data_IF_048991841691
#
_entry.id   IF_048991841691
#
_cell.length_a   1.000
_cell.length_b   1.000
_cell.length_c   1.000
_cell.angle_alpha   90.00
_cell.angle_beta   90.00
_cell.angle_gamma   90.00
#
_symmetry.space_group_name_H-M   'P 1'
#
loop_
_entity.id
_entity.type
_entity.pdbx_description
1 polymer ?
#
# COMPACT_ATOMS: atom_id res chain seq x y z
N UNK A 1 12.59 -18.33 -16.73
CA UNK A 1 11.52 -17.81 -15.92
C UNK A 1 11.94 -16.55 -16.20
N UNK A 2 10.99 -15.52 -16.47
CA UNK A 2 11.11 -14.44 -16.53
C UNK A 2 11.60 -13.71 -15.13
N UNK A 3 12.23 -12.67 -15.07
CA UNK A 3 12.72 -12.00 -14.45
C UNK A 3 12.16 -10.60 -13.75
N UNK A 4 12.33 -9.87 -12.74
CA UNK A 4 11.64 -8.33 -12.58
C UNK A 4 11.76 -7.36 -13.40
N UNK A 5 13.07 -7.30 -14.23
CA UNK A 5 13.49 -6.65 -15.24
C UNK A 5 12.38 -7.05 -16.65
N UNK A 6 11.66 -7.60 -16.92
CA UNK A 6 10.48 -7.76 -18.07
C UNK A 6 9.46 -6.77 -17.81
N UNK A 7 9.06 -6.53 -16.42
CA UNK A 7 8.00 -5.86 -15.72
C UNK A 7 8.23 -4.44 -16.52
N UNK A 8 7.57 -3.72 -17.25
CA UNK A 8 7.60 -2.27 -17.57
C UNK A 8 6.01 -1.35 -16.42
N UNK A 9 5.49 -2.37 -16.25
CA UNK A 9 4.09 -1.82 -15.39
C UNK A 9 4.24 -2.88 -13.91
N UNK A 10 4.54 -2.32 -13.13
CA UNK A 10 4.34 -3.09 -11.33
C UNK A 10 2.47 -2.41 -10.89
N UNK A 11 1.71 -3.15 -10.26
CA UNK A 11 0.90 -2.94 -9.65
C UNK A 11 1.37 -3.31 -7.95
N UNK A 12 1.44 -2.64 -7.02
CA UNK A 12 1.81 -2.91 -5.81
C UNK A 12 1.29 -2.53 -5.01
N UNK A 13 0.59 -3.85 -4.31
CA UNK A 13 -0.76 -3.28 -3.38
C UNK A 13 -0.03 -4.08 -1.58
N UNK A 14 -0.68 -3.23 -0.78
CA UNK A 14 -0.44 -3.19 0.48
C UNK A 14 -1.06 -2.76 1.38
N UNK A 15 -1.38 -3.35 2.60
CA UNK A 15 -1.78 -2.63 3.74
C UNK A 15 -0.77 -1.77 4.43
N UNK A 16 -1.57 -0.81 5.16
CA UNK A 16 -0.73 0.40 5.75
C UNK A 16 -0.24 -0.26 7.10
N UNK A 17 0.88 -0.35 7.81
CA UNK A 17 0.99 -1.07 8.92
C UNK A 17 2.02 0.49 10.00
N UNK A 18 1.39 0.85 11.08
CA UNK A 18 1.44 1.86 12.09
C UNK A 18 1.58 3.43 11.29
N UNK A 19 0.80 3.60 10.09
CA UNK A 19 0.70 5.08 9.16
C UNK A 19 1.96 4.97 8.52
N UNK A 20 2.41 3.55 7.99
CA UNK A 20 3.85 3.55 7.05
C UNK A 20 3.40 2.50 6.09
N UNK A 21 4.47 2.64 5.18
CA UNK A 21 4.43 1.32 4.35
C UNK A 21 5.30 0.36 5.43
N UNK A 22 4.53 -0.98 5.42
CA UNK A 22 5.41 -2.44 6.08
C UNK A 22 6.92 -2.36 5.56
N UNK A 23 7.60 -3.15 6.61
CA UNK A 23 8.72 -3.19 6.61
C UNK A 23 9.01 -4.64 5.13
N UNK A 24 8.53 -5.76 4.68
CA UNK A 24 8.45 -6.29 3.60
C UNK A 24 7.93 -5.35 2.41
N UNK A 25 7.90 -4.18 2.28
CA UNK A 25 7.46 -4.11 1.18
C UNK A 25 8.29 -3.04 0.99
N UNK A 26 9.06 -2.24 1.94
CA UNK A 26 10.54 -1.28 1.73
C UNK A 26 11.17 -2.37 1.21
N UNK A 27 11.58 -3.41 1.87
CA UNK A 27 12.57 -4.73 1.37
C UNK A 27 12.36 -4.96 -0.06
N UNK A 28 11.03 -5.43 -0.52
CA UNK A 28 10.80 -5.48 -2.02
C UNK A 28 10.94 -4.42 -2.91
N UNK A 29 11.00 -3.38 -2.45
CA UNK A 29 11.25 -2.17 -3.43
C UNK A 29 12.83 -1.66 -3.26
N UNK A 30 13.57 -1.91 -2.25
CA UNK A 30 15.27 -1.93 -2.58
C UNK A 30 15.71 -3.23 -3.31
N UNK A 31 14.92 -4.32 -3.11
CA UNK A 31 15.84 -5.13 -3.77
C UNK A 31 15.65 -5.29 -5.35
N UNK A 32 15.10 -4.29 -5.98
CA UNK A 32 14.53 -4.03 -7.14
C UNK A 32 15.30 -2.70 -7.96
N UNK A 33 15.61 -2.95 -9.34
CA UNK A 33 15.81 -1.70 -10.12
C UNK A 33 14.46 -1.09 -10.30
N UNK A 34 14.12 0.36 -10.63
CA UNK A 34 12.91 0.82 -11.01
C UNK A 34 13.01 1.76 -11.39
N UNK A 35 14.06 1.56 -12.59
CA UNK A 35 14.69 2.71 -13.36
C UNK A 35 13.39 2.85 -14.97
N UNK A 36 12.52 3.47 -15.39
CA UNK A 36 11.93 3.05 -16.27
C UNK A 36 11.00 2.59 -16.14
N UNK A 37 10.19 1.96 -15.10
CA UNK A 37 9.35 1.10 -14.37
C UNK A 37 7.83 2.34 -14.51
N UNK A 38 7.31 1.61 -14.78
CA UNK A 38 5.65 2.37 -13.64
C UNK A 38 5.27 1.20 -12.45
N UNK A 39 5.09 2.28 -11.69
CA UNK A 39 4.47 1.99 -10.27
C UNK A 39 3.08 2.20 -10.18
N UNK A 40 2.23 1.68 -9.74
CA UNK A 40 0.67 1.53 -10.11
C UNK A 40 0.58 1.11 -8.13
N UNK A 41 0.57 1.99 -7.41
CA UNK A 41 0.39 1.42 -5.68
C UNK A 41 -1.31 1.10 -6.18
N UNK A 42 -1.99 0.48 -4.72
CA UNK A 42 -3.16 0.17 -4.12
C UNK A 42 -3.41 -0.26 -2.71
N UNK A 43 -3.25 1.08 -2.10
CA UNK A 43 -3.02 0.92 -0.33
C UNK A 43 -4.37 0.23 -0.02
N UNK A 44 -4.50 -0.29 0.95
CA UNK A 44 -5.28 -0.76 2.22
C UNK A 44 -5.03 0.01 3.29
N UNK A 45 -6.23 0.65 3.73
CA UNK A 45 -5.61 0.94 5.02
C UNK A 45 -7.09 1.08 6.45
N UNK A 46 -6.54 1.56 7.59
CA UNK A 46 -7.58 1.05 8.66
C UNK A 46 -8.43 2.45 9.12
N UNK A 47 -8.39 3.59 7.97
CA UNK A 47 -9.20 4.16 8.51
C UNK A 47 -8.18 5.66 8.49
N UNK A 48 -7.28 5.56 8.46
CA UNK A 48 -6.06 6.71 8.48
C UNK A 48 -5.28 6.97 6.89
N UNK A 49 -5.68 6.46 6.16
CA UNK A 49 -5.40 6.78 4.95
C UNK A 49 -3.96 6.33 4.53
N UNK A 50 -2.96 6.41 3.65
CA UNK A 50 -1.98 5.55 3.44
C UNK A 50 -0.96 6.13 3.92
N UNK A 51 -1.00 7.18 5.06
CA UNK A 51 0.20 8.14 6.03
C UNK A 51 1.67 8.26 5.14
N UNK A 52 2.41 8.06 5.79
CA UNK A 52 3.64 8.36 4.57
C UNK A 52 3.83 7.88 3.35
N UNK A 53 2.92 6.74 2.86
CA UNK A 53 3.48 5.65 1.94
C UNK A 53 3.93 5.98 0.39
N UNK A 54 3.25 7.23 0.04
CA UNK A 54 3.77 7.69 -1.15
C UNK A 54 5.29 8.14 -1.24
N UNK A 55 5.95 8.67 0.01
CA UNK A 55 7.33 9.71 0.18
C UNK A 55 7.75 8.14 0.27
N UNK A 56 7.75 7.20 0.89
CA UNK A 56 8.54 6.01 1.00
C UNK A 56 8.29 5.22 -0.14
N UNK A 57 7.69 5.01 -0.95
CA UNK A 57 7.72 4.88 -2.14
C UNK A 57 8.67 5.59 -3.24
N UNK A 58 8.65 6.46 -3.22
CA UNK A 58 9.58 7.65 -4.05
C UNK A 58 11.31 7.30 -3.62
N UNK A 59 11.19 7.20 -2.27
CA UNK A 59 12.14 7.21 -1.78
C UNK A 59 13.20 5.66 -2.30
N UNK A 60 12.36 4.72 -2.14
CA UNK A 60 12.79 3.39 -2.26
C UNK A 60 12.37 2.59 -3.52
N UNK A 61 11.87 3.34 -4.17
CA UNK A 61 11.98 2.87 -5.93
C UNK A 61 12.35 4.23 -6.86
N UNK A 62 13.64 4.54 -6.47
CA UNK A 62 13.88 6.09 -7.67
C UNK A 62 13.56 5.41 -8.60
N UNK A 63 13.59 6.46 -9.81
CA UNK A 63 13.63 6.25 -11.09
C UNK A 63 11.94 5.39 -11.34
N UNK A 64 11.04 4.73 -11.07
CA UNK A 64 10.14 4.73 -11.23
C UNK A 64 9.13 6.03 -11.46
N UNK A 65 8.13 5.74 -12.41
CA UNK A 65 7.24 6.43 -12.30
C UNK A 65 6.05 6.05 -11.56
N UNK A 66 5.67 6.91 -10.48
CA UNK A 66 5.08 6.80 -9.71
C UNK A 66 3.52 7.03 -10.03
N UNK A 67 2.47 6.48 -10.14
CA UNK A 67 1.40 7.11 -10.36
C UNK A 67 0.43 7.02 -9.03
N UNK A 68 -0.28 7.57 -9.63
CA UNK A 68 -1.57 8.08 -8.34
C UNK A 68 -2.55 7.11 -7.41
N UNK A 69 -2.01 6.75 -6.21
CA UNK A 69 -2.42 5.63 -5.71
C UNK A 69 -3.69 5.48 -5.77
N UNK A 70 -4.37 4.07 -6.03
CA UNK A 70 -5.47 3.41 -5.66
C UNK A 70 -5.42 3.20 -4.25
N UNK A 71 -6.37 4.09 -3.75
CA UNK A 71 -6.22 4.20 -1.97
C UNK A 71 -8.20 3.51 -1.55
N UNK A 72 -8.29 2.33 -0.68
CA UNK A 72 -9.24 2.20 -0.33
C UNK A 72 -9.23 1.65 1.32
N UNK A 73 -10.07 2.59 2.28
CA UNK A 73 -10.21 1.90 3.36
C UNK A 73 -10.95 0.91 3.64
N UNK A 74 -10.13 -0.41 3.84
CA UNK A 74 -10.82 -1.58 4.80
C UNK A 74 -12.09 -1.23 5.60
N UNK A 75 -12.98 -1.74 5.54
CA UNK A 75 -14.39 -1.60 6.12
C UNK A 75 -13.58 -2.63 7.86
N UNK A 76 -13.15 -1.72 8.29
CA UNK A 76 -12.22 -2.14 9.63
C UNK A 76 -13.08 -2.02 10.64
N UNK A 77 -13.85 -1.09 10.98
CA UNK A 77 -14.70 -1.57 11.96
C UNK A 77 -16.11 -0.96 12.29
N UNK A 78 -16.56 -0.35 10.65
CA UNK A 78 -18.05 -0.37 10.80
C UNK A 78 -19.14 -1.66 10.97
N UNK A 79 -18.52 -2.54 10.58
CA UNK A 79 -18.82 -3.95 11.51
C UNK A 79 -18.81 -3.85 12.73
N UNK A 80 -17.54 -4.00 13.54
CA UNK A 80 -17.34 -3.81 14.56
C UNK A 80 -18.12 -3.13 15.38
N UNK A 81 -18.72 -2.01 15.41
CA UNK A 81 -19.20 -1.43 15.91
C UNK A 81 -20.81 -1.33 15.73
N UNK A 82 -21.33 -2.51 14.68
CA UNK A 82 -22.68 -3.06 14.70
C UNK A 82 -22.99 -3.80 15.49
N UNK A 83 -21.30 -4.53 15.91
CA UNK A 83 -21.43 -5.62 17.35
C UNK A 83 -21.39 -5.32 18.62
N UNK A 84 -20.57 -4.11 18.75
CA UNK A 84 -20.58 -3.23 19.75
C UNK A 84 -22.31 -2.61 20.58
N UNK A 85 -22.77 -2.25 19.62
CA UNK A 85 -24.37 -1.82 19.70
C UNK A 85 -25.22 -2.92 19.89
N UNK A 86 -25.24 -4.14 19.39
CA UNK A 86 -26.31 -4.93 19.70
C UNK A 86 -26.02 -5.56 20.57
N UNK A 87 -24.82 -5.83 21.52
CA UNK A 87 -24.14 -6.09 22.52
C UNK A 87 -24.80 -5.40 23.61
N UNK A 88 -24.62 -4.34 23.75
CA UNK A 88 -25.35 -3.01 24.51
C UNK A 88 -27.03 -3.15 24.64
N UNK A 89 -27.35 -3.56 23.81
CA UNK A 89 -28.96 -4.01 23.57
C UNK A 89 -29.66 -2.64 22.98
N UNK A 90 -28.65 -1.48 22.16
CA UNK A 90 -29.40 -0.83 21.34
C UNK A 90 -29.14 -0.48 19.74
#
# INVERSE_FOLDING_TARGET
MRGFASFETVYLGFPIWGETTPPVIRSFLKAHDWSGKTLQPFITHGGYGPGNSMAILRSHAPGARIEEPFVLEADQERRTLNQVKEWLGK
#
